data_IF_035498839373
#
_entry.id   IF_035498839373
#
_cell.length_a   1.000
_cell.length_b   1.000
_cell.length_c   1.000
_cell.angle_alpha   90.00
_cell.angle_beta   90.00
_cell.angle_gamma   90.00
#
_symmetry.space_group_name_H-M   'P 1'
#
loop_
_entity.id
_entity.type
_entity.pdbx_description
1 polymer ?
#
# COMPACT_ATOMS: atom_id res chain seq x y z
N UNK A 1 -12.25 -43.52 -31.94
CA UNK A 1 -13.06 -42.18 -31.88
C UNK A 1 -11.82 -41.24 -30.86
N UNK A 2 -11.27 -40.05 -31.58
CA UNK A 2 -10.61 -38.81 -31.32
C UNK A 2 -11.14 -38.53 -29.79
N UNK A 3 -10.13 -38.77 -28.66
CA UNK A 3 -10.35 -38.39 -27.31
C UNK A 3 -9.12 -37.03 -27.42
N UNK A 4 -10.67 -35.46 -27.73
CA UNK A 4 -9.53 -34.33 -27.41
C UNK A 4 -9.27 -33.88 -26.41
N UNK A 5 -8.53 -34.08 -26.12
CA UNK A 5 -7.53 -33.51 -24.70
C UNK A 5 -7.58 -31.56 -24.78
N UNK A 6 -8.34 -31.39 -24.49
CA UNK A 6 -8.62 -30.19 -23.59
C UNK A 6 -7.50 -29.84 -22.63
N UNK A 7 -6.57 -29.38 -23.31
CA UNK A 7 -5.44 -28.28 -22.67
C UNK A 7 -5.91 -27.62 -21.61
N UNK A 8 -6.06 -27.89 -20.41
CA UNK A 8 -6.44 -26.81 -19.24
C UNK A 8 -5.07 -26.23 -19.21
N UNK A 9 -5.16 -24.92 -19.51
CA UNK A 9 -4.01 -24.47 -19.18
C UNK A 9 -4.33 -23.32 -17.30
N UNK A 10 -3.75 -24.06 -16.59
CA UNK A 10 -3.61 -23.92 -15.47
C UNK A 10 -2.94 -22.20 -15.04
N UNK A 11 -3.46 -21.58 -15.23
CA UNK A 11 -3.17 -19.52 -14.60
C UNK A 11 -2.66 -20.26 -12.94
N UNK A 12 -1.27 -21.03 -12.44
CA UNK A 12 -0.58 -20.78 -11.38
C UNK A 12 -0.33 -19.22 -11.54
N UNK A 13 -1.07 -18.17 -10.71
CA UNK A 13 -0.28 -16.71 -10.58
C UNK A 13 0.58 -17.72 -9.07
N UNK A 14 1.13 -18.26 -9.21
CA UNK A 14 2.73 -17.89 -8.52
C UNK A 14 2.93 -16.20 -8.36
N UNK A 15 2.83 -15.95 -7.27
CA UNK A 15 3.36 -14.38 -7.08
C UNK A 15 4.57 -14.97 -7.18
N UNK A 16 5.09 -14.34 -8.45
CA UNK A 16 6.82 -14.00 -8.68
C UNK A 16 6.67 -12.35 -8.00
N UNK A 17 7.29 -13.08 -6.57
CA UNK A 17 8.34 -11.76 -6.07
C UNK A 17 9.22 -11.21 -7.48
N UNK A 18 8.67 -10.61 -7.97
CA UNK A 18 8.84 -9.34 -8.79
C UNK A 18 9.27 -8.03 -7.82
N UNK A 19 10.84 -8.82 -7.52
CA UNK A 19 11.74 -8.23 -6.58
C UNK A 19 11.72 -6.56 -7.52
N UNK A 20 10.82 -5.74 -6.93
CA UNK A 20 10.34 -4.50 -7.18
C UNK A 20 11.88 -3.68 -7.49
N UNK A 21 12.34 -3.52 -8.98
CA UNK A 21 13.15 -3.07 -9.20
C UNK A 21 13.22 -1.48 -9.47
N UNK A 22 13.49 -0.60 -8.20
CA UNK A 22 13.61 0.39 -8.17
C UNK A 22 14.55 0.88 -9.01
N UNK A 23 14.07 2.09 -10.26
CA UNK A 23 15.21 2.65 -11.05
C UNK A 23 15.28 4.11 -10.68
N UNK A 24 14.72 5.09 -10.37
CA UNK A 24 14.44 6.14 -9.52
C UNK A 24 13.46 6.67 -8.80
N UNK A 25 14.11 7.94 -8.03
CA UNK A 25 12.95 8.26 -7.23
C UNK A 25 12.32 10.10 -7.14
N UNK A 26 11.64 10.28 -6.70
CA UNK A 26 11.08 11.90 -7.07
C UNK A 26 10.60 11.94 -5.70
N UNK A 27 10.53 13.80 -5.67
CA UNK A 27 9.71 14.34 -3.98
C UNK A 27 8.54 14.95 -4.79
N UNK A 28 8.00 15.04 -3.59
CA UNK A 28 6.43 16.08 -3.72
C UNK A 28 5.93 16.58 -2.33
N UNK A 29 5.47 17.74 -2.28
CA UNK A 29 5.37 18.34 -1.46
C UNK A 29 4.22 17.66 -0.42
N UNK A 30 2.85 17.15 -0.95
CA UNK A 30 1.82 16.87 -0.80
C UNK A 30 1.07 15.79 -2.24
N UNK A 31 -0.13 14.99 -1.43
CA UNK A 31 -0.45 14.08 -2.64
C UNK A 31 -1.17 14.75 -3.71
N UNK A 32 -1.50 16.25 -3.87
CA UNK A 32 -1.79 16.71 -4.94
C UNK A 32 -1.22 17.49 -5.82
N UNK A 33 0.41 17.46 -5.03
CA UNK A 33 1.43 17.53 -5.79
C UNK A 33 1.94 16.67 -6.71
N UNK A 34 1.50 15.16 -6.01
CA UNK A 34 2.35 13.85 -6.57
C UNK A 34 1.40 14.05 -7.65
N UNK A 35 0.27 13.95 -7.70
CA UNK A 35 -1.01 13.38 -8.41
C UNK A 35 -0.59 14.38 -9.94
N UNK A 36 0.10 15.64 -9.75
CA UNK A 36 0.77 16.66 -11.23
C UNK A 36 1.83 16.08 -11.34
N UNK A 37 2.15 16.05 -10.81
CA UNK A 37 3.58 15.65 -11.39
C UNK A 37 4.31 16.73 -10.31
N UNK A 38 3.91 18.15 -10.25
CA UNK A 38 4.84 19.02 -9.26
C UNK A 38 5.90 18.87 -8.35
N UNK A 39 7.45 18.69 -9.23
CA UNK A 39 8.23 18.16 -7.75
C UNK A 39 8.62 18.95 -7.38
N UNK A 40 9.27 18.50 -5.81
CA UNK A 40 9.58 18.96 -4.89
C UNK A 40 11.33 19.20 -5.09
N UNK A 41 12.13 20.27 -4.90
CA UNK A 41 13.55 20.54 -5.27
C UNK A 41 14.05 20.00 -4.16
N UNK A 42 15.15 19.78 -3.99
CA UNK A 42 16.38 19.36 -2.88
C UNK A 42 16.31 19.89 -2.04
N UNK A 43 16.89 21.16 -1.70
CA UNK A 43 17.04 22.34 -1.05
C UNK A 43 15.73 22.49 -0.29
N UNK A 44 14.23 22.34 -1.04
CA UNK A 44 13.04 22.48 -0.48
C UNK A 44 12.59 21.31 1.22
N UNK A 45 13.71 20.12 0.64
CA UNK A 45 12.94 18.98 1.73
C UNK A 45 13.40 19.09 2.67
N UNK A 46 14.40 20.35 2.78
CA UNK A 46 15.27 20.45 4.52
C UNK A 46 14.00 20.48 5.34
N UNK A 47 13.69 19.91 6.62
CA UNK A 47 12.55 20.83 7.67
C UNK A 47 11.38 20.66 7.20
N UNK A 48 11.14 20.55 6.15
CA UNK A 48 9.91 20.05 5.45
C UNK A 48 9.34 18.67 5.39
N UNK A 49 8.07 18.77 5.68
CA UNK A 49 7.44 17.32 5.19
C UNK A 49 7.48 17.02 3.97
N UNK A 50 7.57 15.65 3.32
CA UNK A 50 7.45 15.40 2.20
C UNK A 50 6.66 14.20 1.53
N UNK A 51 6.66 14.29 0.35
CA UNK A 51 6.11 12.52 -0.27
C UNK A 51 7.59 12.02 -0.82
N UNK A 52 8.30 10.80 -0.72
CA UNK A 52 8.63 10.44 -1.58
C UNK A 52 8.79 9.28 -2.14
N UNK A 53 9.01 8.86 -3.70
CA UNK A 53 8.04 8.10 -4.34
C UNK A 53 9.03 7.47 -5.47
N UNK A 54 9.21 6.21 -4.99
CA UNK A 54 10.07 5.30 -6.00
C UNK A 54 9.30 4.83 -7.51
N UNK A 55 10.31 4.50 -8.76
CA UNK A 55 9.90 4.29 -9.37
C UNK A 55 10.70 2.67 -10.42
N UNK A 56 9.91 1.86 -10.70
CA UNK A 56 10.83 1.25 -12.15
C UNK A 56 11.00 1.72 -13.23
N UNK A 57 11.76 0.99 -14.15
CA UNK A 57 12.35 1.15 -15.20
C UNK A 57 11.03 2.12 -16.13
N UNK A 58 9.63 1.60 -15.93
CA UNK A 58 8.50 1.75 -16.92
C UNK A 58 8.22 3.13 -16.11
N UNK A 59 8.60 3.32 -15.39
CA UNK A 59 7.68 4.76 -14.38
C UNK A 59 6.46 4.35 -13.97
N UNK A 60 6.04 3.14 -13.53
CA UNK A 60 5.44 2.68 -12.45
C UNK A 60 6.04 3.13 -10.84
N UNK A 61 4.83 3.43 -9.79
CA UNK A 61 5.19 3.73 -8.41
C UNK A 61 5.45 2.18 -8.22
N UNK A 62 6.16 2.17 -7.59
CA UNK A 62 6.78 0.78 -6.91
C UNK A 62 6.40 0.94 -5.43
N UNK A 63 6.69 2.36 -4.50
CA UNK A 63 6.49 2.62 -3.44
C UNK A 63 6.77 4.14 -2.65
N UNK A 64 5.74 4.22 -2.18
CA UNK A 64 5.73 6.24 -1.46
C UNK A 64 5.46 6.11 0.24
N UNK A 65 6.41 7.26 0.23
CA UNK A 65 6.66 7.02 1.48
C UNK A 65 6.39 8.63 2.37
N UNK A 66 6.03 8.73 3.44
CA UNK A 66 5.76 10.18 3.96
C UNK A 66 6.81 10.03 4.98
N UNK A 67 7.17 11.45 4.85
CA UNK A 67 8.03 11.88 5.86
C UNK A 67 7.97 12.92 6.36
N UNK A 68 8.46 12.92 7.88
CA UNK A 68 8.27 14.14 8.23
C UNK A 68 9.01 15.27 8.56
N UNK A 69 8.99 16.55 9.01
CA UNK A 69 10.17 17.75 9.20
C UNK A 69 11.04 16.94 9.81
N UNK A 70 11.45 15.94 10.46
CA UNK A 70 12.68 16.01 11.21
C UNK A 70 13.03 14.49 10.53
N UNK A 71 12.80 14.43 9.21
CA UNK A 71 13.52 13.24 8.30
C UNK A 71 12.62 11.88 8.72
N UNK A 72 11.77 11.71 9.33
CA UNK A 72 11.23 10.21 10.12
C UNK A 72 10.15 9.69 9.34
N UNK A 73 10.15 8.63 8.80
CA UNK A 73 9.49 7.60 8.50
C UNK A 73 7.72 7.60 8.61
N UNK A 74 6.24 8.17 8.35
CA UNK A 74 5.42 8.46 8.83
C UNK A 74 4.59 7.49 8.88
N UNK A 75 4.51 6.96 7.47
CA UNK A 75 3.80 5.56 6.53
C UNK A 75 4.36 5.57 5.05
N UNK A 76 4.29 4.10 4.70
CA UNK A 76 4.26 3.62 3.64
C UNK A 76 3.30 3.09 2.51
N UNK A 77 3.26 3.87 1.30
CA UNK A 77 2.28 2.79 0.68
C UNK A 77 3.51 1.81 -0.83
N UNK A 78 3.04 0.34 -0.80
CA UNK A 78 3.74 -0.54 -1.37
C UNK A 78 2.28 -0.60 -2.84
N UNK A 79 3.28 -1.08 -4.07
CA UNK A 79 2.18 -1.07 -5.10
C UNK A 79 2.81 -2.48 -6.19
N UNK A 80 1.96 -3.48 -6.05
CA UNK A 80 1.87 -3.96 -7.57
C UNK A 80 1.04 -4.11 -8.67
N UNK A 81 1.53 -4.38 -9.61
CA UNK A 81 1.27 -4.58 -11.05
C UNK A 81 1.39 -5.95 -11.58
N UNK A 82 -0.07 -5.95 -12.44
CA UNK A 82 -0.47 -6.80 -13.38
C UNK A 82 -0.43 -6.03 -14.61
N UNK A 83 0.15 -6.32 -15.64
CA UNK A 83 0.37 -5.90 -17.09
C UNK A 83 -0.40 -4.55 -16.97
N UNK A 84 0.80 -3.26 -16.56
CA UNK A 84 0.71 -2.02 -16.59
C UNK A 84 -0.23 -1.20 -15.28
N UNK A 85 -1.20 -1.97 -14.62
CA UNK A 85 -2.41 -1.95 -14.00
C UNK A 85 -1.55 -2.35 -12.69
N UNK A 86 -2.32 -1.24 -11.76
CA UNK A 86 -1.71 -1.60 -9.98
C UNK A 86 -2.73 -2.50 -9.89
N UNK A 87 -2.93 -3.81 -9.50
CA UNK A 87 -3.59 -4.55 -9.18
C UNK A 87 -3.82 -4.91 -7.48
N UNK A 88 -2.25 -4.56 -6.15
CA UNK A 88 -2.39 -4.22 -4.90
C UNK A 88 -2.39 -3.08 -4.41
N UNK A 89 -2.33 -2.38 -3.65
CA UNK A 89 -1.63 -1.53 -2.95
C UNK A 89 -1.82 -1.75 -1.08
N UNK A 90 -0.35 -2.20 -0.65
CA UNK A 90 0.23 -2.39 0.78
C UNK A 90 0.13 -1.09 1.31
N UNK A 91 -0.60 -0.52 2.15
CA UNK A 91 -0.33 0.24 3.49
C UNK A 91 0.36 -0.23 4.98
N UNK A 92 1.66 0.22 5.01
CA UNK A 92 2.06 -0.32 5.90
C UNK A 92 2.36 1.27 7.08
N UNK A 93 2.55 1.15 8.39
CA UNK A 93 2.77 1.65 9.18
C UNK A 93 3.94 2.14 9.68
N UNK A 94 4.18 3.23 10.36
CA UNK A 94 5.84 3.63 10.36
C UNK A 94 6.99 2.27 10.96
N UNK A 95 6.41 1.54 11.51
CA UNK A 95 7.08 0.51 11.64
C UNK A 95 7.25 -0.97 10.80
N UNK A 96 7.13 -0.17 9.37
CA UNK A 96 6.79 -1.28 8.54
C UNK A 96 5.96 -2.63 8.50
N UNK A 97 5.05 -1.99 9.74
CA UNK A 97 3.77 -3.56 9.95
C UNK A 97 2.75 -3.22 8.89
N UNK A 98 1.89 -4.07 8.25
CA UNK A 98 0.70 -3.62 7.15
C UNK A 98 0.09 -3.51 8.47
N UNK A 99 -0.83 -2.50 7.68
CA UNK A 99 -1.80 -1.93 8.22
C UNK A 99 -3.68 -2.42 7.38
N UNK A 100 -3.69 -2.21 5.77
CA UNK A 100 -4.35 -2.76 4.93
C UNK A 100 -3.99 -2.76 4.22
N UNK A 101 -4.58 -4.03 3.40
CA UNK A 101 -4.25 -4.04 1.81
C UNK A 101 -5.27 -3.54 1.16
N UNK A 102 -4.94 -2.80 -0.21
CA UNK A 102 -6.46 -2.43 -0.68
C UNK A 102 -6.06 -3.18 -2.60
N UNK A 103 -7.09 -4.29 -3.06
CA UNK A 103 -7.02 -5.01 -4.20
C UNK A 103 -7.83 -4.01 -4.85
N UNK A 104 -7.22 -4.21 -6.25
CA UNK A 104 -7.96 -3.59 -7.57
C UNK A 104 -9.31 -4.60 -8.54
N UNK A 105 -10.15 -3.84 -9.09
CA UNK A 105 -10.46 -5.34 -10.40
C UNK A 105 -11.74 -5.82 -9.58
N UNK A 106 -12.85 -6.19 -10.27
CA UNK A 106 -13.46 -7.07 -9.85
C UNK A 106 -13.76 -8.36 -9.97
N UNK A 107 -11.97 -8.89 -9.89
CA UNK A 107 -11.73 -10.32 -10.16
C UNK A 107 -11.58 -10.66 -8.56
N UNK A 108 -11.81 -9.55 -7.80
CA UNK A 108 -11.14 -10.37 -6.22
C UNK A 108 -12.27 -11.34 -5.64
N UNK A 109 -11.28 -12.15 -5.25
CA UNK A 109 -12.56 -13.92 -4.94
C UNK A 109 -13.65 -13.36 -3.54
N UNK A 110 -13.08 -12.62 -2.89
CA UNK A 110 -14.38 -12.53 -1.88
C UNK A 110 -15.20 -11.51 -1.95
N UNK A 111 -15.30 -10.50 -2.59
CA UNK A 111 -15.55 -9.54 -3.55
C UNK A 111 -16.69 -10.44 -4.34
N UNK A 112 -16.20 -11.36 -5.44
CA UNK A 112 -17.11 -12.26 -5.67
C UNK A 112 -18.28 -13.30 -5.72
N UNK A 113 -17.62 -13.69 -4.37
CA UNK A 113 -18.52 -14.55 -3.48
C UNK A 113 -20.07 -13.63 -2.88
N UNK A 114 -19.16 -12.09 -2.11
CA UNK A 114 -19.76 -11.55 -1.22
C UNK A 114 -21.28 -11.03 -2.48
N UNK A 115 -21.20 -10.94 -3.59
CA UNK A 115 -21.66 -10.25 -4.31
C UNK A 115 -23.18 -11.40 -5.09
N UNK A 116 -22.64 -12.85 -4.93
CA UNK A 116 -23.57 -13.47 -5.06
C UNK A 116 -24.77 -13.75 -4.04
N UNK A 117 -24.73 -13.19 -2.78
CA UNK A 117 -25.29 -13.38 -1.85
C UNK A 117 -26.01 -11.71 -1.48
N UNK A 118 -26.04 -10.84 -2.09
CA UNK A 118 -26.62 -9.66 -2.10
C UNK A 118 -27.62 -9.74 -3.53
N UNK A 119 -28.56 -8.57 -3.17
CA UNK A 119 -29.60 -8.92 -3.95
C UNK A 119 -29.14 -8.76 -5.65
N UNK A 120 -29.43 -9.27 -6.57
CA UNK A 120 -29.23 -9.92 -8.03
C UNK A 120 -29.53 -8.49 -8.74
N UNK A 121 -31.07 -7.85 -8.15
CA UNK A 121 -31.59 -6.71 -8.72
C UNK A 121 -30.78 -4.96 -8.78
N UNK A 122 -30.02 -5.25 -7.69
CA UNK A 122 -28.96 -4.21 -7.34
C UNK A 122 -27.66 -4.58 -8.57
N UNK A 123 -27.98 -4.45 -9.76
CA UNK A 123 -27.06 -4.07 -10.52
C UNK A 123 -26.29 -3.01 -10.75
N UNK A 124 -24.98 -3.10 -9.61
CA UNK A 124 -24.35 -2.12 -9.52
C UNK A 124 -22.99 -2.40 -10.12
N UNK A 125 -22.43 -1.38 -10.84
CA UNK A 125 -21.39 -1.52 -11.84
C UNK A 125 -20.09 -1.72 -11.15
N UNK A 126 -19.80 -3.01 -10.92
CA UNK A 126 -18.40 -3.70 -10.01
C UNK A 126 -17.25 -3.41 -11.08
N UNK A 127 -17.46 -3.19 -12.23
CA UNK A 127 -15.91 -3.02 -12.49
C UNK A 127 -15.22 -1.72 -12.33
N UNK A 128 -13.55 -2.17 -11.83
CA UNK A 128 -12.65 -1.62 -11.27
C UNK A 128 -13.09 -1.41 -9.61
N UNK A 129 -13.98 -2.11 -8.96
CA UNK A 129 -14.34 -2.19 -7.53
C UNK A 129 -12.82 -2.12 -7.31
N UNK A 130 -12.57 -1.68 -5.30
CA UNK A 130 -11.90 -1.56 -4.35
C UNK A 130 -12.12 -3.25 -3.25
N UNK A 131 -11.62 -3.79 -2.89
CA UNK A 131 -11.67 -4.36 -1.94
C UNK A 131 -10.69 -3.79 -0.59
N UNK A 132 -10.91 -3.55 0.09
CA UNK A 132 -10.02 -3.47 1.58
C UNK A 132 -9.79 -4.05 2.65
N UNK A 133 -8.73 -4.77 2.68
CA UNK A 133 -8.59 -5.71 3.57
C UNK A 133 -7.77 -5.00 4.72
N UNK A 134 -8.30 -5.26 6.57
CA UNK A 134 -7.84 -4.15 7.15
C UNK A 134 -7.79 -4.81 8.33
N UNK A 135 -6.64 -4.66 8.79
CA UNK A 135 -5.60 -5.28 10.27
C UNK A 135 -6.69 -4.29 11.18
N UNK A 136 -6.30 -5.75 12.58
CA UNK A 136 -6.31 -5.12 13.81
C UNK A 136 -4.99 -4.64 14.67
N UNK A 137 -4.56 -4.29 15.51
CA UNK A 137 -3.43 -4.24 16.65
C UNK A 137 -3.02 -5.87 16.48
N UNK A 138 -3.58 -6.53 16.60
CA UNK A 138 -2.97 -7.90 16.40
C UNK A 138 -2.25 -8.13 15.25
N UNK A 139 -2.64 -7.71 14.33
CA UNK A 139 -2.05 -8.38 13.15
C UNK A 139 -3.17 -9.15 12.71
N UNK A 140 -4.14 -9.03 13.30
CA UNK A 140 -4.88 -10.32 12.28
C UNK A 140 -5.74 -9.44 11.89
N UNK A 141 -7.07 -10.28 10.67
CA UNK A 141 -8.11 -9.27 9.48
C UNK A 141 -8.74 -8.94 10.93
N UNK A 142 -9.15 -7.59 11.22
CA UNK A 142 -10.66 -6.96 11.40
C UNK A 142 -11.73 -7.20 10.29
N UNK A 143 -11.60 -6.51 9.27
CA UNK A 143 -12.96 -7.08 8.29
C UNK A 143 -12.24 -6.58 7.00
N UNK A 144 -13.21 -7.26 5.81
CA UNK A 144 -12.94 -6.29 4.48
C UNK A 144 -14.24 -5.71 4.22
N UNK A 145 -13.49 -4.44 3.26
CA UNK A 145 -14.51 -3.80 2.98
C UNK A 145 -14.60 -3.17 1.53
N UNK A 146 -15.61 -3.33 0.70
CA UNK A 146 -15.87 -3.58 -0.43
C UNK A 146 -16.92 -2.05 -0.71
N UNK A 147 -15.78 -1.39 -1.93
CA UNK A 147 -16.42 -0.19 -2.26
C UNK A 147 -16.13 -0.11 -3.95
N UNK A 148 -17.36 0.49 -4.62
CA UNK A 148 -17.42 1.09 -5.74
C UNK A 148 -15.98 1.62 -6.10
N UNK A 149 -16.03 1.92 -7.60
CA UNK A 149 -15.19 2.74 -8.46
C UNK A 149 -15.29 4.07 -7.50
N UNK A 150 -16.10 4.70 -7.15
CA UNK A 150 -16.44 5.84 -6.87
C UNK A 150 -16.12 6.37 -5.24
N UNK A 151 -15.53 5.21 -4.94
CA UNK A 151 -15.47 4.78 -2.98
C UNK A 151 -16.68 4.94 -2.14
N UNK A 152 -17.67 4.36 -3.04
CA UNK A 152 -18.90 3.95 -1.84
C UNK A 152 -19.12 2.59 -1.43
N UNK A 153 -18.95 2.62 -0.28
CA UNK A 153 -18.79 1.21 0.50
C UNK A 153 -20.00 0.45 0.44
N UNK A 154 -20.41 -0.93 -0.40
CA UNK A 154 -21.86 -1.73 -1.01
C UNK A 154 -21.20 -3.08 0.60
N UNK A 155 -20.75 -3.15 0.83
CA UNK A 155 -20.77 -4.66 1.42
C UNK A 155 -18.96 -4.65 2.61
N UNK A 156 -19.50 -5.17 3.15
CA UNK A 156 -18.39 -5.59 4.54
C UNK A 156 -18.53 -6.63 4.93
N UNK A 157 -17.52 -7.57 5.12
CA UNK A 157 -17.01 -8.87 6.19
C UNK A 157 -16.45 -8.48 6.88
N UNK A 158 -16.91 -8.66 8.36
CA UNK A 158 -16.48 -8.51 9.73
C UNK A 158 -15.34 -10.05 10.01
N UNK A 159 -14.32 -10.00 11.20
CA UNK A 159 -14.41 -11.31 11.44
C UNK A 159 -13.88 -11.21 13.13
N UNK A 160 -14.16 -12.32 13.72
CA UNK A 160 -14.05 -12.17 14.99
C UNK A 160 -13.42 -13.12 15.74
N UNK A 161 -12.52 -13.03 16.59
CA UNK A 161 -11.72 -13.96 17.66
C UNK A 161 -11.76 -14.29 18.84
N UNK A 162 -11.44 -15.13 19.07
CA UNK A 162 -11.45 -15.31 20.56
C UNK A 162 -9.96 -14.92 21.11
N UNK A 163 -9.93 -15.04 22.50
CA UNK A 163 -9.01 -14.68 23.55
C UNK A 163 -7.53 -15.35 22.70
N UNK A 164 -7.61 -16.15 22.69
CA UNK A 164 -6.54 -17.49 22.11
C UNK A 164 -5.94 -16.63 20.32
N UNK A 165 -6.90 -15.84 19.94
CA UNK A 165 -6.43 -15.36 18.77
C UNK A 165 -7.19 -16.65 17.56
N UNK A 166 -7.46 -17.75 17.92
CA UNK A 166 -8.61 -18.01 17.22
C UNK A 166 -9.68 -17.57 16.59
N UNK A 167 -10.08 -17.86 14.99
CA UNK A 167 -10.82 -17.24 14.54
C UNK A 167 -12.37 -18.11 15.10
N UNK A 168 -13.36 -17.37 15.42
CA UNK A 168 -14.70 -17.84 15.67
C UNK A 168 -15.99 -17.53 15.00
N UNK A 169 -15.82 -16.30 14.27
CA UNK A 169 -16.73 -16.15 13.44
C UNK A 169 -16.47 -14.98 12.33
N UNK A 170 -17.58 -14.99 11.59
CA UNK A 170 -17.11 -13.91 10.32
C UNK A 170 -18.85 -13.54 10.32
N UNK A 171 -18.84 -11.99 10.13
CA UNK A 171 -20.44 -11.32 9.45
C UNK A 171 -20.32 -10.71 8.28
N UNK A 172 -21.15 -10.78 7.16
CA UNK A 172 -21.20 -10.48 5.84
C UNK A 172 -22.83 -9.42 6.07
N UNK A 173 -22.36 -8.10 5.79
CA UNK A 173 -23.26 -6.87 5.60
C UNK A 173 -23.32 -6.59 4.52
N UNK A 174 -24.35 -6.12 3.61
CA UNK A 174 -24.96 -4.75 2.70
C UNK A 174 -24.64 -3.50 3.27
N UNK A 175 -23.78 -2.71 2.65
CA UNK A 175 -23.72 -1.42 3.29
C UNK A 175 -24.76 -0.48 2.05
N UNK A 176 -25.53 0.84 2.18
CA UNK A 176 -24.96 1.57 3.53
C UNK A 176 -26.00 0.99 4.25
N UNK A 177 -26.96 0.41 4.12
CA UNK A 177 -28.25 0.00 5.12
C UNK A 177 -28.17 -1.25 6.23
N UNK A 178 -26.24 -1.79 6.07
CA UNK A 178 -26.46 -2.73 7.62
C UNK A 178 -26.73 -4.08 7.50
N UNK A 179 -27.34 -4.11 6.70
CA UNK A 179 -28.11 -5.53 6.67
C UNK A 179 -26.93 -6.83 6.60
N UNK A 180 -27.35 -7.86 7.68
CA UNK A 180 -26.70 -8.75 7.54
C UNK A 180 -26.64 -9.69 6.89
N UNK A 181 -26.35 -10.22 5.67
CA UNK A 181 -26.52 -11.16 4.23
C UNK A 181 -26.53 -12.60 5.02
N UNK A 182 -25.16 -13.09 5.43
CA UNK A 182 -24.63 -14.32 5.73
C UNK A 182 -23.97 -13.78 7.38
N UNK A 183 -24.00 -14.83 8.08
CA UNK A 183 -22.87 -15.49 9.73
C UNK A 183 -21.99 -16.84 9.58
N UNK A 184 -20.91 -17.10 9.59
CA UNK A 184 -20.39 -18.23 9.65
C UNK A 184 -19.45 -18.08 10.85
N UNK A 185 -19.83 -19.21 11.77
CA UNK A 185 -19.36 -19.51 13.03
C UNK A 185 -18.36 -21.01 13.05
N UNK A 186 -17.55 -20.75 13.66
CA UNK A 186 -16.16 -21.28 13.11
C UNK A 186 -15.48 -21.91 15.20
N UNK A 187 -15.85 -23.38 14.92
CA UNK A 187 -15.52 -24.07 15.90
C UNK A 187 -14.39 -24.60 16.28
N UNK A 188 -13.07 -24.84 16.49
CA UNK A 188 -11.79 -26.18 16.53
C UNK A 188 -11.97 -26.41 18.26
N UNK A 189 -11.51 -27.74 18.32
CA UNK A 189 -11.58 -28.37 19.45
C UNK A 189 -9.77 -28.85 19.02
N UNK A 190 -8.90 -28.27 20.12
CA UNK A 190 -7.70 -28.39 19.87
C UNK A 190 -7.26 -29.18 20.24
N UNK A 191 -7.69 -30.08 21.49
CA UNK A 191 -7.46 -31.11 21.29
C UNK A 191 -7.51 -32.78 20.45
N UNK A 192 -8.64 -32.58 19.57
CA UNK A 192 -9.04 -33.52 18.68
C UNK A 192 -8.73 -32.96 16.84
N UNK A 193 -8.24 -31.31 16.89
CA UNK A 193 -8.02 -31.11 15.44
C UNK A 193 -9.27 -30.81 14.90
N UNK A 194 -10.45 -30.97 15.36
CA UNK A 194 -11.78 -31.29 14.32
C UNK A 194 -12.31 -29.89 14.83
N UNK A 195 -12.09 -29.28 13.40
CA UNK A 195 -13.03 -28.04 12.94
C UNK A 195 -14.39 -28.07 12.39
N UNK A 196 -15.02 -27.13 12.83
CA UNK A 196 -16.69 -27.19 12.67
C UNK A 196 -17.13 -25.83 12.03
N UNK A 197 -17.82 -25.65 10.73
CA UNK A 197 -17.55 -24.76 10.10
C UNK A 197 -19.58 -24.54 10.12
N UNK A 198 -20.26 -23.46 10.86
CA UNK A 198 -21.70 -23.38 10.22
C UNK A 198 -22.05 -22.08 9.56
N UNK A 199 -22.80 -22.02 9.11
CA UNK A 199 -23.60 -20.97 8.41
C UNK A 199 -25.18 -20.98 8.44
N UNK A 200 -25.18 -19.59 8.36
CA UNK A 200 -26.39 -18.95 8.81
C UNK A 200 -26.79 -18.12 7.76
N UNK A 201 -27.97 -17.96 7.60
CA UNK A 201 -28.60 -17.40 6.50
C UNK A 201 -29.43 -15.87 6.81
N UNK A 202 -30.07 -15.05 6.57
CA UNK A 202 -30.36 -13.10 6.66
C UNK A 202 -31.52 -14.05 7.72
N UNK A 203 -32.29 -14.86 8.13
CA UNK A 203 -32.93 -15.06 8.91
C UNK A 203 -32.88 -15.71 10.57
N UNK A 204 -31.26 -15.93 10.50
CA UNK A 204 -30.43 -16.41 11.26
C UNK A 204 -30.87 -18.22 11.07
N UNK A 205 -31.27 -18.78 10.68
CA UNK A 205 -31.67 -20.32 10.23
C UNK A 205 -30.31 -20.68 9.46
N UNK A 206 -29.73 -21.83 10.39
CA UNK A 206 -28.45 -22.55 9.49
C UNK A 206 -28.88 -23.44 8.32
N UNK A 207 -28.55 -22.74 7.53
CA UNK A 207 -27.96 -23.30 5.83
C UNK A 207 -27.51 -24.51 5.51
N UNK A 208 -26.13 -24.25 6.37
CA UNK A 208 -24.74 -24.66 6.43
C UNK A 208 -23.92 -25.67 7.57
N UNK A 209 -23.54 -26.84 7.40
CA UNK A 209 -22.72 -27.35 8.43
C UNK A 209 -21.61 -28.07 7.86
N UNK A 210 -20.09 -28.12 7.92
CA UNK A 210 -19.05 -28.86 7.53
C UNK A 210 -18.49 -28.87 8.72
N UNK A 211 -17.81 -30.24 9.19
CA UNK A 211 -16.95 -30.83 9.87
C UNK A 211 -15.68 -31.03 9.20
N UNK A 212 -14.54 -30.83 9.90
CA UNK A 212 -13.58 -31.00 9.11
C UNK A 212 -12.96 -31.79 10.32
N UNK A 213 -12.25 -33.01 10.42
CA UNK A 213 -11.62 -34.04 11.71
C UNK A 213 -10.38 -34.35 10.30
N UNK A 214 -8.87 -34.19 11.64
CA UNK A 214 -7.87 -34.88 10.91
C UNK A 214 -7.89 -36.13 10.29
N UNK A 215 -7.54 -36.47 9.40
CA UNK A 215 -7.37 -38.15 8.92
C UNK A 215 -6.62 -38.94 9.86
N UNK A 216 -6.92 -39.96 10.01
CA UNK A 216 -5.64 -40.92 11.01
C UNK A 216 -4.36 -40.71 10.34
N UNK A 217 -3.82 -40.66 11.01
CA UNK A 217 -2.09 -40.36 10.47
C UNK A 217 -1.68 -41.61 8.90
N UNK A 218 -2.01 -42.73 9.09
CA UNK A 218 -1.88 -43.45 7.91
C UNK A 218 -2.74 -43.53 6.63
N UNK A 219 -3.63 -42.24 6.47
CA UNK A 219 -4.34 -42.13 5.57
C UNK A 219 -3.86 -40.79 5.24
N UNK A 220 -2.86 -40.32 5.36
CA UNK A 220 -2.17 -38.77 5.33
C UNK A 220 -1.38 -39.45 4.13
N UNK A 221 -1.23 -39.02 2.95
CA UNK A 221 -0.25 -39.05 1.64
C UNK A 221 -0.78 -39.95 0.44
N UNK A 222 -1.81 -40.68 1.22
CA UNK A 222 -2.29 -41.49 -0.11
C UNK A 222 -3.47 -40.73 -1.26
N UNK A 223 -3.38 -39.52 -1.44
CA UNK A 223 -3.82 -38.66 -2.40
C UNK A 223 -3.11 -37.77 -3.08
N UNK A 224 -2.33 -37.95 -4.53
CA UNK A 224 -1.47 -37.23 -5.42
C UNK A 224 -1.92 -35.87 -5.92
N UNK A 225 -1.65 -34.89 -5.82
CA UNK A 225 -2.13 -34.04 -5.73
C UNK A 225 -2.08 -33.64 -7.41
N UNK A 226 -3.41 -33.02 -8.16
CA UNK A 226 -3.55 -31.47 -6.88
C UNK A 226 -5.15 -32.07 -6.54
N UNK A 227 -4.77 -31.21 -4.97
CA UNK A 227 -6.04 -30.67 -4.20
C UNK A 227 -6.95 -29.61 -5.40
N UNK A 228 -7.76 -30.14 -5.39
CA UNK A 228 -9.20 -29.09 -5.99
C UNK A 228 -9.94 -28.99 -5.13
N UNK A 229 -10.42 -28.08 -4.91
CA UNK A 229 -11.48 -27.25 -3.80
C UNK A 229 -10.87 -26.46 -2.79
N UNK A 230 -11.82 -25.31 -2.80
CA UNK A 230 -11.83 -23.85 -1.95
C UNK A 230 -10.68 -23.10 -3.26
N UNK A 231 -11.21 -22.10 -3.43
CA UNK A 231 -10.93 -20.68 -4.56
C UNK A 231 -10.42 -19.38 -3.40
N UNK A 232 -11.42 -19.71 -2.09
CA UNK A 232 -10.76 -18.31 -1.05
C UNK A 232 -9.86 -18.94 -0.80
N UNK A 233 -8.38 -18.02 -0.91
CA UNK A 233 -7.48 -17.98 0.02
C UNK A 233 -7.82 -17.65 1.18
N UNK A 234 -7.04 -18.68 2.74
CA UNK A 234 -7.47 -18.40 3.85
C UNK A 234 -6.62 -17.45 4.14
N UNK A 235 -7.43 -17.00 5.22
CA UNK A 235 -7.38 -15.71 6.02
C UNK A 235 -5.64 -15.53 6.76
N UNK A 236 -5.16 -16.52 6.68
CA UNK A 236 -3.16 -16.72 6.95
C UNK A 236 -2.89 -16.82 6.39
N UNK A 237 -3.00 -17.59 4.98
CA UNK A 237 -2.14 -16.98 3.46
C UNK A 237 -2.44 -16.06 3.57
N UNK A 238 -3.20 -15.01 3.67
CA UNK A 238 -2.98 -13.39 2.90
C UNK A 238 -2.36 -12.53 3.93
N UNK A 239 -2.50 -13.17 5.11
CA UNK A 239 -2.03 -12.49 6.33
C UNK A 239 -0.09 -12.58 6.00
N UNK A 240 0.40 -13.97 5.08
CA UNK A 240 1.43 -14.41 5.38
C UNK A 240 2.33 -13.49 3.97
N UNK A 241 1.39 -13.75 3.09
CA UNK A 241 1.41 -12.95 1.62
C UNK A 241 1.83 -11.42 1.85
N UNK A 242 1.25 -10.73 2.81
CA UNK A 242 1.18 -9.22 3.03
C UNK A 242 2.54 -9.51 4.13
N UNK A 243 2.68 -10.19 4.92
CA UNK A 243 3.89 -10.38 5.94
C UNK A 243 5.25 -10.61 4.82
N UNK A 244 5.20 -11.45 4.52
CA UNK A 244 6.78 -11.38 3.36
C UNK A 244 7.34 -10.80 2.21
N UNK A 245 6.20 -9.87 2.70
CA UNK A 245 6.22 -8.11 1.11
C UNK A 245 7.74 -7.26 2.18
N UNK A 246 8.73 -8.05 1.97
CA UNK A 246 10.67 -6.76 2.76
C UNK A 246 10.22 -6.18 1.29
N UNK A 247 10.64 -4.54 1.40
CA UNK A 247 11.57 -4.11 0.18
C UNK A 247 12.13 -3.47 0.39
N UNK A 248 13.56 -3.56 -0.16
CA UNK A 248 15.13 -2.94 -0.01
C UNK A 248 15.00 -1.97 -1.11
N UNK A 249 14.91 -0.40 -0.60
CA UNK A 249 15.58 0.21 -1.53
C UNK A 249 16.99 0.30 -1.88
N UNK A 250 17.33 0.14 -2.67
CA UNK A 250 18.53 -0.32 -3.20
C UNK A 250 19.67 0.60 -3.20
N UNK A 251 19.91 2.03 -2.52
CA UNK A 251 20.54 3.22 -2.47
C UNK A 251 19.96 3.59 -1.46
N UNK A 252 20.74 4.30 -0.82
CA UNK A 252 20.82 5.37 -0.15
C UNK A 252 19.32 6.98 0.13
N UNK A 253 18.68 7.00 0.56
CA UNK A 253 17.85 8.19 0.58
C UNK A 253 18.52 9.39 1.14
N UNK A 254 19.49 9.86 0.44
CA UNK A 254 19.72 11.04 1.59
C UNK A 254 18.84 12.78 1.01
N UNK A 255 18.93 13.45 1.59
CA UNK A 255 18.74 15.14 1.99
C UNK A 255 19.40 15.47 1.74
N UNK A 256 20.00 16.04 0.91
CA UNK A 256 21.81 16.85 0.93
C UNK A 256 21.71 17.74 1.69
N UNK A 257 22.63 17.81 2.35
CA UNK A 257 22.88 19.03 3.85
C UNK A 257 24.01 19.59 2.71
N UNK A 258 23.64 20.83 2.97
CA UNK A 258 24.81 21.51 1.77
C UNK A 258 25.58 22.58 3.00
N UNK A 259 26.99 22.74 3.33
CA UNK A 259 27.39 23.32 4.47
C UNK A 259 27.06 24.98 3.88
N UNK A 260 27.07 24.78 2.95
CA UNK A 260 26.69 26.71 2.11
C UNK A 260 25.16 27.26 1.96
N UNK A 261 25.47 28.23 1.63
CA UNK A 261 23.67 28.94 1.30
C UNK A 261 23.86 28.74 0.05
N UNK A 262 22.82 28.86 -0.63
CA UNK A 262 22.93 28.65 -2.19
C UNK A 262 21.83 30.17 -2.71
N UNK A 263 23.08 30.68 -3.98
CA UNK A 263 22.91 32.08 -4.37
C UNK A 263 21.79 31.14 -5.73
N UNK A 264 20.61 31.96 -6.05
CA UNK A 264 19.98 31.76 -7.49
C UNK A 264 20.03 33.06 -7.88
N UNK A 265 20.50 33.00 -9.36
CA UNK A 265 20.92 34.57 -10.22
C UNK A 265 19.31 34.35 -10.92
N UNK A 266 18.84 35.66 -11.19
CA UNK A 266 18.07 35.86 -12.13
C UNK A 266 17.83 35.63 -13.66
N UNK A 267 19.05 35.13 -14.19
CA UNK A 267 19.45 34.36 -15.09
C UNK A 267 19.05 32.88 -15.11
N UNK A 268 19.25 32.31 -13.85
CA UNK A 268 18.76 31.10 -13.65
C UNK A 268 20.03 30.00 -13.05
N UNK A 269 21.13 30.70 -13.26
CA UNK A 269 22.82 29.93 -12.49
C UNK A 269 22.30 30.29 -11.19
N UNK A 270 23.33 29.07 -10.60
CA UNK A 270 22.98 29.16 -8.86
C UNK A 270 24.60 28.90 -8.62
N UNK A 271 25.38 29.43 -7.77
CA UNK A 271 25.89 29.78 -6.54
C UNK A 271 25.94 29.54 -5.81
N UNK A 272 27.04 28.42 -5.00
CA UNK A 272 27.51 28.19 -3.62
C UNK A 272 27.94 29.20 -2.62
N UNK A 273 27.45 29.70 -1.64
CA UNK A 273 27.90 30.81 -0.75
C UNK A 273 27.88 31.07 0.34
N UNK A 274 29.39 31.70 1.01
CA UNK A 274 29.40 32.06 2.28
C UNK A 274 29.71 33.09 2.70
N UNK A 275 29.92 33.37 4.06
CA UNK A 275 29.93 34.72 5.09
C UNK A 275 28.65 36.16 4.36
N UNK A 276 27.48 36.03 3.97
CA UNK A 276 26.44 36.32 3.31
C UNK A 276 26.01 38.07 4.21
N UNK A 277 26.39 39.22 3.31
CA UNK A 277 25.85 40.37 4.39
C UNK A 277 24.61 41.06 3.27
N UNK A 278 23.39 41.33 3.78
CA UNK A 278 22.03 41.93 3.09
C UNK A 278 22.69 43.14 3.19
N UNK A 279 23.30 43.94 2.07
CA UNK A 279 22.81 45.49 2.02
C UNK A 279 21.28 46.15 1.54
N UNK A 280 21.44 47.35 1.52
CA UNK A 280 19.65 47.87 1.12
C UNK A 280 19.84 47.67 -1.13
N UNK A 281 21.21 47.42 -1.53
CA UNK A 281 21.15 47.15 -2.62
C UNK A 281 22.04 46.62 -2.93
N UNK A 282 22.61 45.99 -2.40
CA UNK A 282 23.93 45.08 -2.83
C UNK A 282 23.87 44.17 -1.53
N UNK A 283 24.35 42.82 -2.38
CA UNK A 283 24.57 41.51 -1.49
C UNK A 283 26.02 41.55 -1.31
N UNK A 284 27.06 41.08 -0.24
CA UNK A 284 28.05 40.66 -0.31
C UNK A 284 28.39 39.22 0.53
N UNK A 285 29.45 38.70 -0.33
CA UNK A 285 29.34 36.98 -0.32
C UNK A 285 30.74 36.60 -0.72
N UNK A 286 31.04 35.30 -0.33
CA UNK A 286 32.33 34.37 -1.01
C UNK A 286 31.45 33.58 -1.36
N UNK A 287 32.34 33.03 -2.27
CA UNK A 287 32.19 31.37 -3.61
C UNK A 287 32.59 30.41 -2.46
N UNK A 288 31.73 29.58 -2.42
CA UNK A 288 31.98 28.04 -1.55
C UNK A 288 33.63 27.34 -1.63
N UNK A 289 34.63 27.67 -1.31
CA UNK A 289 35.75 27.24 -1.46
C UNK A 289 36.74 28.04 -2.26
N UNK A 290 36.03 29.04 -2.15
CA UNK A 290 36.85 30.15 -2.97
C UNK A 290 37.31 31.46 -1.80
N UNK A 291 38.41 31.74 -2.22
CA UNK A 291 38.94 32.83 -1.36
C UNK A 291 39.31 34.11 -2.02
N UNK A 292 38.19 35.22 -1.42
CA UNK A 292 37.68 36.58 -1.75
C UNK A 292 36.08 36.57 -1.12
N UNK A 293 35.90 37.85 -0.98
CA UNK A 293 34.59 38.36 -1.21
C UNK A 293 34.24 39.51 -2.32
N UNK A 294 32.95 38.89 -2.88
CA UNK A 294 32.40 39.57 -4.27
C UNK A 294 30.97 40.20 -3.61
N UNK A 295 30.94 41.20 -4.65
CA UNK A 295 29.55 42.20 -4.45
C UNK A 295 29.11 41.81 -5.52
N UNK A 296 27.20 41.39 -5.24
CA UNK A 296 26.68 42.11 -6.29
C UNK A 296 25.08 42.72 -6.18
N UNK A 297 24.53 43.41 -7.42
CA UNK A 297 23.46 44.16 -6.94
C UNK A 297 22.16 43.42 -6.74
N UNK A 298 21.26 43.67 -5.65
CA UNK A 298 20.54 42.93 -5.45
C UNK A 298 19.55 42.03 -6.83
N UNK A 299 19.42 43.26 -7.81
CA UNK A 299 18.24 43.00 -8.65
C UNK A 299 18.34 41.66 -9.29
N UNK A 300 20.27 41.11 -9.45
CA UNK A 300 20.36 40.69 -10.23
C UNK A 300 20.27 38.61 -9.10
N UNK A 301 19.78 38.89 -8.11
CA UNK A 301 19.57 38.19 -7.47
C UNK A 301 17.86 37.39 -7.12
N UNK A 302 17.65 36.05 -7.49
CA UNK A 302 16.70 35.48 -7.94
C UNK A 302 16.12 35.26 -5.94
N UNK A 303 16.71 34.52 -5.50
CA UNK A 303 16.42 33.80 -4.56
C UNK A 303 17.80 33.52 -3.70
N UNK A 304 17.98 33.73 -2.33
CA UNK A 304 19.17 33.06 -1.92
C UNK A 304 18.69 32.08 -0.36
N UNK A 305 18.51 30.94 -0.38
CA UNK A 305 17.79 30.00 0.67
C UNK A 305 19.16 29.00 1.13
N UNK A 306 19.17 29.30 2.39
CA UNK A 306 20.01 28.69 3.75
C UNK A 306 20.48 27.74 3.33
N UNK A 307 22.11 26.98 3.94
CA UNK A 307 22.22 25.42 3.81
C UNK A 307 21.01 24.45 4.63
N UNK A 308 19.90 25.32 5.06
CA UNK A 308 19.10 24.53 5.78
C UNK A 308 17.71 24.61 5.36
N UNK A 309 17.79 24.90 3.60
CA UNK A 309 16.55 25.43 2.86
C UNK A 309 15.70 26.73 3.39
N UNK A 310 15.79 27.05 4.19
CA UNK A 310 15.22 28.73 4.55
C UNK A 310 15.47 29.88 3.34
N UNK A 311 14.25 30.60 3.38
CA UNK A 311 14.64 31.15 2.20
C UNK A 311 15.41 32.65 2.86
N UNK A 312 16.67 32.81 2.76
CA UNK A 312 17.00 34.15 3.20
C UNK A 312 16.79 35.74 2.56
N UNK A 313 16.46 35.55 1.36
CA UNK A 313 16.23 36.89 0.61
C UNK A 313 15.81 36.42 -1.27
N UNK A 314 14.73 36.83 -1.75
CA UNK A 314 13.87 36.96 -1.28
C UNK A 314 13.04 35.43 -0.46
#
# INVERSE_FOLDING_TARGET
MKTCKALINFFFIASLSAQMDISFMRFYMDESSFLSDVRLLSTQRFNNPHIQVFYNSKKEVVLKEWINAQGELIKRELFDYSNGKPIRRYYLNNSSRPDSVKYFGEDEPWSKEFRKVTDPRKKDYFSNQESVFILNEQDQFDRIRFNTVQGFPYGEISFFYNHLGLLVGELWKVLPEKITVRKYAYSTDMLTGRKEIREYNQQAEQVSRVVLSQPPAESLYKTKPPRSGNKLDEISILLEDIRSKDLKIPFDVFIPKTDHDLMVLTNGDSILVENLELGQQQVKFSVANEDGHLTMPIIRIKTIISKYGEPIFP
#
